data_IF_411626347049
#
_entry.id   IF_411626347049
#
_cell.length_a   1.000
_cell.length_b   1.000
_cell.length_c   1.000
_cell.angle_alpha   90.00
_cell.angle_beta   90.00
_cell.angle_gamma   90.00
#
_symmetry.space_group_name_H-M   'P 1'
#
loop_
_entity.id
_entity.type
_entity.pdbx_description
1 polymer ?
#
# COMPACT_ATOMS: atom_id res chain seq x y z
N UNK A 1 -11.97 10.81 -13.93
CA UNK A 1 -13.38 9.65 -14.34
C UNK A 1 -13.90 9.48 -13.16
N UNK A 2 -15.25 9.72 -13.45
CA UNK A 2 -16.31 9.08 -12.61
C UNK A 2 -16.85 8.22 -13.23
N UNK A 3 -17.11 6.82 -12.79
CA UNK A 3 -17.96 5.99 -13.52
C UNK A 3 -18.74 5.38 -12.47
N UNK A 4 -20.50 5.70 -12.99
CA UNK A 4 -21.57 5.72 -12.03
C UNK A 4 -21.87 4.48 -11.46
N UNK A 5 -22.53 4.66 -10.03
CA UNK A 5 -22.64 3.94 -8.86
C UNK A 5 -23.95 3.30 -9.43
N UNK A 6 -24.62 3.84 -10.24
CA UNK A 6 -26.15 2.94 -10.66
C UNK A 6 -26.63 1.82 -11.50
N UNK A 7 -25.28 1.12 -12.04
CA UNK A 7 -25.58 -0.30 -12.52
C UNK A 7 -26.64 -1.40 -12.15
N UNK A 8 -27.29 -0.86 -11.06
CA UNK A 8 -28.14 -1.93 -10.09
C UNK A 8 -29.65 -1.58 -10.49
N UNK A 9 -29.84 -0.46 -10.88
CA UNK A 9 -31.09 -0.08 -11.05
C UNK A 9 -32.29 -0.90 -12.55
N UNK A 10 -31.16 -1.00 -13.59
CA UNK A 10 -32.16 -1.31 -14.73
C UNK A 10 -31.80 -2.60 -15.29
N UNK A 11 -32.10 -4.08 -14.83
CA UNK A 11 -31.80 -4.87 -15.16
C UNK A 11 -33.73 -5.46 -15.35
N UNK A 12 -34.18 -4.96 -16.21
CA UNK A 12 -36.08 -5.17 -16.43
C UNK A 12 -36.21 -4.77 -17.52
N UNK A 13 -36.36 -5.36 -19.05
CA UNK A 13 -37.48 -5.41 -19.95
C UNK A 13 -36.67 -5.82 -21.18
N UNK A 14 -36.50 -7.29 -21.18
CA UNK A 14 -36.61 -7.82 -22.37
C UNK A 14 -37.76 -9.23 -22.23
N UNK A 15 -38.39 -9.11 -22.48
CA UNK A 15 -39.28 -9.89 -22.68
C UNK A 15 -38.99 -11.31 -23.08
N UNK A 16 -39.48 -12.42 -22.43
CA UNK A 16 -39.47 -14.02 -22.71
C UNK A 16 -39.86 -14.81 -21.68
N UNK A 17 -40.88 -15.35 -22.30
CA UNK A 17 -42.23 -15.67 -21.76
C UNK A 17 -41.63 -17.24 -20.63
N UNK A 18 -40.92 -16.84 -19.89
CA UNK A 18 -40.72 -17.71 -18.52
C UNK A 18 -41.56 -17.94 -17.89
N UNK A 19 -42.51 -18.81 -17.49
CA UNK A 19 -43.45 -18.99 -16.17
C UNK A 19 -42.33 -18.01 -15.15
N UNK A 20 -43.42 -16.86 -14.48
CA UNK A 20 -42.93 -16.17 -13.26
C UNK A 20 -42.98 -16.95 -12.12
N UNK A 21 -41.58 -17.43 -12.05
CA UNK A 21 -41.56 -17.89 -10.72
C UNK A 21 -41.25 -16.81 -10.03
N UNK A 22 -42.40 -16.62 -8.90
CA UNK A 22 -42.25 -15.54 -8.16
C UNK A 22 -41.08 -16.15 -6.86
N UNK A 23 -40.18 -15.72 -7.29
CA UNK A 23 -39.14 -15.95 -6.09
C UNK A 23 -38.86 -14.83 -5.28
N UNK A 24 -39.77 -15.57 -4.18
CA UNK A 24 -39.63 -15.16 -2.25
C UNK A 24 -38.56 -14.46 -2.24
N UNK A 25 -39.30 -12.86 -1.81
CA UNK A 25 -37.23 -12.20 -2.11
C UNK A 25 -36.73 -13.03 -0.64
N UNK A 26 -35.61 -13.12 -0.71
CA UNK A 26 -35.04 -13.52 0.36
C UNK A 26 -33.71 -12.65 0.76
N UNK A 27 -33.34 -12.62 2.20
CA UNK A 27 -32.48 -11.88 3.31
C UNK A 27 -31.09 -12.13 2.43
N UNK A 28 -30.33 -10.99 1.78
CA UNK A 28 -28.98 -10.75 1.57
C UNK A 28 -28.06 -11.12 2.58
N UNK A 29 -27.84 -11.67 3.43
CA UNK A 29 -27.01 -12.15 4.89
C UNK A 29 -27.27 -13.38 4.65
N UNK A 30 -28.45 -13.70 4.70
CA UNK A 30 -28.30 -15.00 5.39
C UNK A 30 -29.62 -15.68 4.46
N UNK A 31 -29.94 -15.72 3.37
CA UNK A 31 -30.75 -16.20 2.50
C UNK A 31 -32.25 -16.89 3.24
N UNK A 32 -32.64 -16.34 4.80
CA UNK A 32 -34.02 -16.24 4.93
C UNK A 32 -35.14 -15.56 3.79
N UNK A 33 -36.26 -16.22 3.73
CA UNK A 33 -37.75 -15.49 3.34
C UNK A 33 -37.82 -14.49 3.88
N UNK A 34 -37.83 -13.31 3.32
CA UNK A 34 -38.69 -12.00 4.19
C UNK A 34 -40.03 -11.96 4.59
N UNK A 35 -40.70 -11.85 5.33
CA UNK A 35 -42.01 -11.79 6.15
C UNK A 35 -42.58 -10.48 5.36
N UNK A 36 -43.35 -10.97 4.13
CA UNK A 36 -44.11 -10.00 3.09
C UNK A 36 -45.91 -9.70 3.98
N UNK A 37 -45.31 -9.20 5.19
CA UNK A 37 -46.22 -8.96 6.37
C UNK A 37 -47.09 -7.11 5.95
N UNK A 38 -47.97 -7.18 5.50
CA UNK A 38 -48.56 -6.02 5.81
C UNK A 38 -48.62 -4.96 4.41
N UNK A 39 -49.60 -3.83 4.04
CA UNK A 39 -49.68 -3.15 3.22
C UNK A 39 -48.67 -1.91 3.05
N UNK A 40 -47.36 -2.03 3.59
CA UNK A 40 -46.48 -1.39 3.70
C UNK A 40 -44.91 -1.85 3.05
N UNK A 41 -43.79 -0.66 3.10
CA UNK A 41 -42.56 -0.96 2.89
C UNK A 41 -42.00 -2.00 3.13
N UNK A 42 -41.35 -3.14 2.07
CA UNK A 42 -41.16 -4.41 2.41
C UNK A 42 -39.40 -4.38 2.38
N UNK A 43 -39.40 -4.87 4.14
CA UNK A 43 -37.87 -5.56 4.59
C UNK A 43 -37.10 -5.78 3.69
N UNK A 44 -35.73 -5.02 4.08
CA UNK A 44 -34.49 -5.37 3.04
C UNK A 44 -33.53 -6.91 3.82
N UNK A 45 -34.28 -7.11 4.96
CA UNK A 45 -33.85 -7.85 6.02
C UNK A 45 -34.53 -8.62 6.49
N UNK A 46 -34.50 -9.56 7.28
CA UNK A 46 -35.07 -10.62 8.05
C UNK A 46 -35.23 -9.92 9.23
N UNK A 47 -34.43 -9.22 9.72
CA UNK A 47 -34.41 -8.97 11.15
C UNK A 47 -33.55 -8.23 11.19
N UNK A 48 -33.15 -7.53 12.42
CA UNK A 48 -32.30 -6.36 13.03
C UNK A 48 -30.81 -6.85 12.86
N UNK A 49 -30.42 -8.29 13.25
CA UNK A 49 -29.43 -8.84 13.27
C UNK A 49 -28.32 -9.07 12.04
N UNK A 50 -29.45 -9.21 10.97
CA UNK A 50 -28.97 -8.91 9.10
C UNK A 50 -28.64 -7.75 8.96
N UNK A 51 -29.66 -6.89 9.03
CA UNK A 51 -29.50 -5.65 9.41
C UNK A 51 -28.34 -4.98 10.07
N UNK A 52 -27.47 -5.28 10.80
CA UNK A 52 -26.67 -5.11 11.55
C UNK A 52 -24.97 -5.50 11.15
N UNK A 53 -25.33 -7.32 10.71
CA UNK A 53 -24.22 -7.66 9.92
C UNK A 53 -24.29 -7.21 8.61
N UNK A 54 -25.15 -6.61 7.76
CA UNK A 54 -24.42 -5.94 6.35
C UNK A 54 -24.12 -4.40 6.91
N UNK A 55 -24.74 -4.03 7.72
CA UNK A 55 -23.84 -2.31 8.25
C UNK A 55 -22.47 -2.76 8.78
N UNK A 56 -22.30 -3.96 9.30
CA UNK A 56 -21.04 -3.82 9.47
C UNK A 56 -19.97 -3.84 8.83
N UNK A 57 -20.14 -4.87 7.50
CA UNK A 57 -19.95 -5.16 6.46
C UNK A 57 -19.60 -4.33 5.34
N UNK A 58 -20.61 -3.22 5.01
CA UNK A 58 -20.39 -2.41 3.99
C UNK A 58 -19.59 -1.76 4.89
N UNK A 59 -19.10 -1.06 6.84
CA UNK A 59 -18.16 -0.19 7.38
C UNK A 59 -16.90 -1.18 6.90
N UNK A 60 -16.34 -2.10 7.17
CA UNK A 60 -15.45 -2.91 7.13
C UNK A 60 -15.01 -2.86 5.19
N UNK A 61 -15.86 -3.08 4.44
CA UNK A 61 -15.58 -2.76 3.18
C UNK A 61 -15.27 -1.25 3.01
N UNK A 62 -15.89 -0.58 3.17
CA UNK A 62 -15.43 1.20 2.94
C UNK A 62 -14.29 1.78 4.16
N UNK A 63 -13.73 0.84 4.79
CA UNK A 63 -12.49 1.24 5.19
C UNK A 63 -11.33 0.65 4.93
N UNK A 64 -11.57 -0.65 3.50
CA UNK A 64 -10.50 -1.32 3.25
C UNK A 64 -10.66 -0.43 2.02
N UNK A 65 -11.37 0.40 1.24
CA UNK A 65 -11.73 1.35 0.00
C UNK A 65 -10.90 2.29 0.08
N UNK A 66 -11.26 3.05 1.71
CA UNK A 66 -10.42 4.79 1.91
C UNK A 66 -9.31 3.91 2.25
N UNK A 67 -8.62 3.10 2.83
CA UNK A 67 -7.02 2.73 2.64
C UNK A 67 -6.42 2.48 1.35
N UNK A 68 -7.60 1.68 0.59
CA UNK A 68 -6.63 1.65 -0.80
C UNK A 68 -6.74 3.00 -1.61
N UNK A 69 -7.43 3.55 -1.58
CA UNK A 69 -7.38 5.55 -2.58
C UNK A 69 -6.73 5.46 -1.50
N UNK A 70 -6.35 6.10 -0.30
CA UNK A 70 -5.39 6.47 0.41
C UNK A 70 -3.94 6.33 -0.32
N UNK A 71 -3.75 4.75 -0.36
CA UNK A 71 -2.63 4.08 -0.49
C UNK A 71 -2.42 4.54 -2.24
N UNK A 72 -3.34 4.80 -3.00
CA UNK A 72 -3.11 4.87 -4.56
C UNK A 72 -3.00 6.38 -4.04
N UNK A 73 -3.56 7.43 -3.71
CA UNK A 73 -3.24 8.76 -3.88
C UNK A 73 -1.79 8.93 -3.28
N UNK A 74 -1.40 8.28 -2.48
CA UNK A 74 -0.25 8.50 -1.18
C UNK A 74 1.02 8.13 -2.31
N UNK A 75 0.93 7.45 -3.71
CA UNK A 75 1.71 6.94 -4.64
C UNK A 75 2.41 8.13 -4.97
N UNK A 76 3.16 8.46 -4.57
CA UNK A 76 4.14 10.27 -4.78
C UNK A 76 4.72 9.70 -6.22
N UNK A 77 4.86 10.90 -7.18
CA UNK A 77 5.15 10.55 -8.29
C UNK A 77 6.70 10.54 -8.12
N UNK A 78 7.27 9.30 -8.78
CA UNK A 78 8.62 9.08 -8.22
C UNK A 78 9.54 9.92 -9.03
N UNK A 79 10.04 10.94 -9.05
CA UNK A 79 10.75 11.94 -9.62
C UNK A 79 11.71 11.59 -10.21
N UNK A 80 11.94 11.75 -11.63
CA UNK A 80 12.93 10.95 -12.50
C UNK A 80 14.08 11.44 -12.31
N UNK A 81 14.59 10.35 -11.71
CA UNK A 81 16.33 10.91 -11.37
C UNK A 81 16.01 9.89 -9.55
N UNK A 82 15.54 8.93 -9.91
CA UNK A 82 15.88 7.70 -8.41
C UNK A 82 17.23 7.63 -8.09
N UNK A 83 18.20 7.39 -7.45
CA UNK A 83 19.18 7.07 -6.57
C UNK A 83 18.86 5.32 -6.66
N UNK A 84 20.41 4.78 -7.66
CA UNK A 84 20.60 3.50 -7.60
C UNK A 84 19.69 2.36 -6.41
N UNK A 85 19.53 2.98 -4.55
CA UNK A 85 19.03 2.22 -3.56
C UNK A 85 17.65 2.60 -3.63
N UNK A 86 16.79 3.37 -4.20
CA UNK A 86 15.46 3.48 -4.51
C UNK A 86 14.82 2.49 -5.58
N UNK A 87 15.98 2.29 -6.55
CA UNK A 87 15.67 0.96 -7.62
C UNK A 87 15.41 0.15 -6.95
N UNK A 88 16.44 -0.34 -5.86
CA UNK A 88 16.48 -1.70 -5.32
C UNK A 88 15.41 -2.16 -4.42
N UNK A 89 15.09 -0.70 -3.85
CA UNK A 89 13.70 -0.98 -3.09
C UNK A 89 12.56 -1.14 -3.81
N UNK A 90 12.54 -0.29 -4.74
CA UNK A 90 11.75 -0.99 -6.01
C UNK A 90 11.23 -2.40 -6.45
N UNK A 91 12.29 -2.72 -6.67
CA UNK A 91 12.57 -4.06 -7.88
C UNK A 91 11.86 -5.06 -6.35
N UNK A 92 12.24 -4.81 -5.01
CA UNK A 92 12.81 -6.01 -4.12
C UNK A 92 10.71 -5.46 -3.43
N UNK A 93 9.90 -4.64 -3.60
CA UNK A 93 8.99 -4.24 -3.21
C UNK A 93 8.25 -5.37 -4.40
N UNK A 94 7.97 -5.00 -5.35
CA UNK A 94 7.76 -5.72 -6.88
C UNK A 94 7.69 -7.13 -6.73
N UNK A 95 9.40 -8.00 -6.37
CA UNK A 95 9.39 -9.02 -6.00
C UNK A 95 8.49 -9.44 -4.88
N UNK A 96 7.90 -9.14 -4.04
CA UNK A 96 6.90 -8.81 -3.07
C UNK A 96 5.84 -9.40 -3.26
N UNK A 97 4.99 -8.09 -4.21
CA UNK A 97 3.81 -8.54 -4.74
C UNK A 97 3.80 -9.11 -6.00
N UNK A 98 4.31 -9.80 -6.62
CA UNK A 98 4.69 -11.26 -7.28
C UNK A 98 4.07 -12.40 -6.90
N UNK A 99 4.97 -12.25 -5.66
CA UNK A 99 5.02 -13.58 -4.54
C UNK A 99 3.74 -13.81 -3.99
N UNK A 100 2.88 -12.67 -3.77
CA UNK A 100 1.54 -12.61 -3.40
C UNK A 100 0.85 -12.42 -4.18
N UNK A 101 0.96 -12.25 -5.10
CA UNK A 101 -0.30 -12.82 -6.39
C UNK A 101 -0.16 -14.19 -6.89
N UNK A 102 1.09 -14.47 -6.69
CA UNK A 102 0.94 -16.37 -6.90
C UNK A 102 0.76 -17.12 -5.95
N UNK A 103 0.28 -16.70 -4.89
CA UNK A 103 -0.24 -17.19 -3.90
C UNK A 103 -1.83 -16.97 -3.48
N UNK A 104 -2.14 -16.25 -3.70
CA UNK A 104 -3.89 -15.94 -4.15
C UNK A 104 -4.39 -16.94 -5.54
N UNK A 105 -3.62 -17.17 -6.13
CA UNK A 105 -3.95 -18.05 -7.36
C UNK A 105 -3.99 -19.07 -6.72
N UNK A 106 -2.67 -19.90 -6.09
CA UNK A 106 -2.72 -21.00 -5.38
C UNK A 106 -3.80 -21.25 -4.81
N UNK A 107 -4.24 -20.25 -3.28
CA UNK A 107 -5.44 -20.12 -2.70
C UNK A 107 -6.86 -20.46 -3.82
N UNK A 108 -6.94 -20.02 -4.34
CA UNK A 108 -8.33 -20.03 -5.14
C UNK A 108 -8.46 -21.90 -6.10
N UNK A 109 -7.55 -21.54 -6.50
CA UNK A 109 -6.70 -23.25 -7.47
C UNK A 109 -7.20 -24.16 -6.35
N UNK A 110 -6.63 -24.43 -5.00
CA UNK A 110 -6.91 -24.82 -3.59
C UNK A 110 -8.10 -24.90 -3.37
N UNK A 111 -8.91 -24.34 -3.31
CA UNK A 111 -10.44 -23.55 -2.96
C UNK A 111 -11.20 -24.37 -3.80
N UNK A 112 -10.78 -24.28 -5.22
CA UNK A 112 -11.64 -25.44 -6.33
C UNK A 112 -11.69 -26.62 -6.11
N UNK A 113 -10.59 -27.14 -5.78
CA UNK A 113 -9.97 -28.33 -5.64
C UNK A 113 -10.74 -29.04 -4.04
N UNK A 114 -12.10 -29.25 -4.31
CA UNK A 114 -12.97 -30.10 -3.06
C UNK A 114 -11.89 -31.56 -2.80
N UNK A 115 -10.90 -30.59 -1.78
CA UNK A 115 -10.46 -32.03 -1.00
C UNK A 115 -9.87 -30.92 0.66
N UNK A 116 -9.35 -31.39 1.66
CA UNK A 116 -8.53 -31.05 2.75
C UNK A 116 -7.17 -31.01 2.30
N UNK A 117 -6.21 -30.37 1.93
CA UNK A 117 -5.42 -31.11 1.17
C UNK A 117 -4.04 -30.65 1.94
N UNK A 118 -3.09 -31.37 2.54
CA UNK A 118 -2.14 -31.46 3.70
C UNK A 118 -0.83 -30.33 2.40
N UNK A 119 -1.02 -30.25 1.60
CA UNK A 119 -0.16 -29.20 0.62
C UNK A 119 -0.59 -28.08 0.57
N UNK A 120 -1.88 -27.89 0.50
CA UNK A 120 -2.02 -26.44 1.01
C UNK A 120 -1.92 -25.56 2.17
N UNK A 121 -1.87 -26.21 3.19
CA UNK A 121 -0.79 -26.17 4.89
C UNK A 121 0.64 -25.57 4.73
N UNK A 122 1.00 -26.39 3.81
CA UNK A 122 2.39 -26.40 3.70
C UNK A 122 2.95 -25.32 2.57
N UNK A 123 2.15 -25.04 1.45
CA UNK A 123 2.20 -23.77 0.97
C UNK A 123 1.83 -22.70 1.67
N UNK A 124 0.92 -22.55 2.48
CA UNK A 124 0.39 -21.25 3.27
C UNK A 124 2.10 -21.13 3.94
N UNK A 125 2.83 -22.05 5.18
CA UNK A 125 3.44 -21.43 5.52
C UNK A 125 4.66 -21.31 4.81
N UNK A 126 5.41 -22.20 3.77
CA UNK A 126 6.57 -21.15 3.18
C UNK A 126 5.89 -19.93 2.39
N UNK A 127 5.17 -19.51 2.23
CA UNK A 127 4.71 -18.26 1.77
C UNK A 127 4.77 -17.52 3.01
N UNK A 128 4.23 -17.75 3.91
CA UNK A 128 4.11 -16.65 5.28
C UNK A 128 5.71 -16.49 5.63
N UNK A 129 6.83 -17.61 5.71
CA UNK A 129 7.92 -17.63 5.62
C UNK A 129 8.63 -16.51 4.45
N UNK A 130 8.55 -16.79 3.54
CA UNK A 130 9.07 -15.89 2.10
C UNK A 130 8.75 -14.39 2.47
N UNK A 131 7.13 -14.46 2.82
CA UNK A 131 6.83 -13.08 2.77
C UNK A 131 7.50 -12.42 4.07
N UNK A 132 7.18 -12.44 5.00
CA UNK A 132 8.03 -12.16 6.09
C UNK A 132 9.51 -12.02 6.36
N UNK A 133 9.77 -12.98 5.57
CA UNK A 133 11.71 -12.80 5.41
C UNK A 133 12.05 -11.71 4.22
N UNK A 134 10.60 -11.56 3.48
CA UNK A 134 11.28 -10.25 2.44
C UNK A 134 10.52 -9.02 2.46
N UNK A 135 9.51 -8.90 3.64
CA UNK A 135 9.29 -7.54 4.57
C UNK A 135 10.51 -7.16 5.34
N UNK A 136 11.08 -8.11 6.22
CA UNK A 136 12.32 -8.03 7.07
C UNK A 136 13.65 -7.57 6.27
N UNK A 137 13.72 -7.74 5.38
CA UNK A 137 14.43 -7.32 4.22
C UNK A 137 14.31 -5.88 3.99
N UNK A 138 13.19 -5.84 3.25
CA UNK A 138 12.68 -4.02 2.69
C UNK A 138 12.82 -3.51 4.02
N UNK A 139 12.29 -3.90 5.10
CA UNK A 139 12.16 -2.76 6.50
C UNK A 139 14.11 -2.64 6.78
N UNK A 140 14.67 -3.74 6.79
CA UNK A 140 16.13 -3.40 6.98
C UNK A 140 17.07 -2.32 5.73
N UNK A 141 15.98 -2.88 4.47
CA UNK A 141 17.29 -1.62 3.67
C UNK A 141 16.69 -0.42 3.87
N UNK A 142 15.34 0.30 3.69
CA UNK A 142 14.43 1.32 4.44
C UNK A 142 15.15 1.70 5.52
N UNK A 143 15.69 1.15 6.60
CA UNK A 143 16.54 1.47 7.56
C UNK A 143 17.62 2.10 7.45
N UNK A 144 18.73 1.49 6.53
CA UNK A 144 19.85 1.48 5.79
C UNK A 144 20.06 3.33 5.37
N UNK A 145 18.73 2.91 4.38
CA UNK A 145 18.82 4.16 3.18
C UNK A 145 18.32 5.58 4.29
N UNK A 146 17.31 5.54 5.22
CA UNK A 146 17.20 6.37 6.40
C UNK A 146 18.37 7.01 7.25
N UNK A 147 19.40 5.90 7.73
CA UNK A 147 20.40 6.05 8.11
C UNK A 147 21.34 6.52 7.55
N UNK A 148 21.56 6.78 6.00
CA UNK A 148 22.63 7.03 4.70
C UNK A 148 22.11 8.79 5.05
N UNK A 149 20.79 8.71 4.59
CA UNK A 149 19.93 9.99 4.36
C UNK A 149 20.41 11.03 5.57
N UNK A 150 20.38 10.33 6.50
CA UNK A 150 20.69 11.49 8.01
C UNK A 150 22.04 11.86 8.76
N UNK A 151 23.20 10.69 8.22
CA UNK A 151 24.31 11.19 8.43
C UNK A 151 25.05 11.35 7.17
N UNK A 152 24.73 11.59 6.20
CA UNK A 152 25.69 12.30 4.80
C UNK A 152 26.03 13.85 5.43
N UNK A 153 24.39 14.24 6.00
CA UNK A 153 24.86 16.03 5.83
C UNK A 153 26.12 16.26 7.48
N UNK A 154 25.14 15.27 8.25
CA UNK A 154 26.44 16.14 9.44
C UNK A 154 27.94 15.20 8.77
N UNK A 155 28.35 14.57 8.09
CA UNK A 155 29.55 14.50 7.48
C UNK A 155 30.07 15.40 6.79
N UNK A 156 29.14 16.14 6.15
CA UNK A 156 29.60 17.46 5.21
C UNK A 156 30.27 18.14 6.19
N UNK A 157 29.09 18.46 7.48
CA UNK A 157 29.42 19.64 8.43
C UNK A 157 30.51 19.27 8.77
N UNK A 158 31.07 17.90 9.32
CA UNK A 158 32.15 17.74 10.09
C UNK A 158 33.39 18.23 8.89
N UNK A 159 33.12 17.65 7.97
CA UNK A 159 34.74 17.82 7.05
C UNK A 159 34.94 19.27 6.69
N UNK A 160 33.50 20.23 6.84
CA UNK A 160 33.41 21.47 6.13
C UNK A 160 34.14 22.51 7.87
N UNK A 161 34.05 21.80 9.07
CA UNK A 161 34.55 22.26 10.64
C UNK A 161 36.06 21.87 10.40
N UNK A 162 36.86 20.39 10.03
CA UNK A 162 37.63 20.06 10.38
C UNK A 162 38.50 21.04 8.91
N UNK A 163 38.56 21.45 8.19
CA UNK A 163 38.88 22.07 7.26
C UNK A 163 39.35 23.13 7.98
N UNK A 164 41.02 23.34 8.11
CA UNK A 164 41.68 24.21 8.78
C UNK A 164 41.35 25.41 8.75
N UNK A 165 40.70 26.55 9.09
CA UNK A 165 40.62 27.93 8.88
C UNK A 165 41.92 28.13 8.21
N UNK A 166 42.35 28.47 6.95
CA UNK A 166 43.54 29.24 6.37
C UNK A 166 44.20 30.82 7.71
N UNK A 167 45.15 29.88 8.73
CA UNK A 167 45.45 30.85 9.62
C UNK A 167 46.06 32.10 8.92
N UNK A 168 45.13 33.05 8.73
CA UNK A 168 45.92 34.67 8.12
C UNK A 168 47.18 34.58 8.46
N UNK A 169 47.88 34.58 6.81
CA UNK A 169 49.78 34.22 7.14
C UNK A 169 49.55 35.75 8.10
N UNK A 170 50.18 35.92 9.12
CA UNK A 170 51.00 37.17 9.13
C UNK A 170 51.96 37.21 8.34
N UNK A 171 51.49 38.74 7.49
CA UNK A 171 52.50 39.60 6.97
C UNK A 171 53.20 39.86 7.86
N UNK A 172 54.40 39.60 7.65
CA UNK A 172 55.86 40.13 8.56
C UNK A 172 55.97 41.14 7.28
N UNK A 173 55.50 42.50 7.85
CA UNK A 173 56.07 43.48 7.33
C UNK A 173 57.46 43.38 6.96
N UNK A 174 58.08 43.59 5.61
CA UNK A 174 59.11 43.31 5.50
C UNK A 174 59.67 45.09 6.39
N UNK A 175 60.71 44.82 6.73
CA UNK A 175 61.79 46.39 7.21
C UNK A 175 62.29 46.84 5.90
N UNK A 176 62.03 48.31 5.75
CA UNK A 176 62.42 48.91 4.26
C UNK A 176 63.84 49.01 4.22
N UNK A 177 64.50 49.20 3.22
CA UNK A 177 65.77 49.22 3.11
C UNK A 177 66.23 50.07 3.50
N UNK A 178 67.75 50.57 3.99
CA UNK A 178 68.20 51.69 4.31
C UNK A 178 68.87 52.23 3.52
N UNK A 179 68.22 53.84 3.05
CA UNK A 179 68.60 54.73 2.16
C UNK A 179 70.61 54.31 1.98
N UNK A 180 70.77 54.71 0.91
CA UNK A 180 72.20 54.66 0.64
C UNK A 180 71.96 56.05 0.08
N UNK A 181 72.90 57.24 1.12
CA UNK A 181 72.88 58.53 1.10
C UNK A 181 74.55 58.05 0.23
N UNK A 182 74.68 58.80 -1.05
CA UNK A 182 76.09 58.76 -1.29
C UNK A 182 76.44 60.38 -2.04
N UNK A 183 77.11 61.07 -1.68
CA UNK A 183 77.73 62.44 -1.55
C UNK A 183 78.13 62.44 -3.18
#
# INVERSE_FOLDING_TARGET
MHQSFDAWRNAGADGSDAQEIKTEPRCPVCNKPLRTTGLGRKPLYCGRSCSSKAYRKRRSEGQQDAVAEALISSRVEIPDGLDGGAQELLELAAAVQRSAARYLERLEQARHSEGDDPHCDRALRLLETSVNGAAHRLLRKAHQLRHEMTSAPLQVQQAAAATPVPTPATHRLGTPPANQVEA
#
